data_IF_089212616046
#
_entry.id   IF_089212616046
#
_cell.length_a   1.000
_cell.length_b   1.000
_cell.length_c   1.000
_cell.angle_alpha   90.00
_cell.angle_beta   90.00
_cell.angle_gamma   90.00
#
_symmetry.space_group_name_H-M   'P 1'
#
loop_
_entity.id
_entity.type
_entity.pdbx_description
1 polymer ?
#
# COMPACT_ATOMS: atom_id res chain seq x y z
N UNK A 1 -13.44 -31.15 -9.34
CA UNK A 1 -14.04 -30.03 -8.99
C UNK A 1 -14.32 -29.74 -7.79
N UNK A 2 -13.20 -28.98 -7.33
CA UNK A 2 -12.88 -28.87 -5.82
C UNK A 2 -12.01 -28.13 -5.79
N UNK A 3 -11.42 -26.82 -6.83
CA UNK A 3 -10.21 -26.01 -6.97
C UNK A 3 -11.07 -24.58 -7.09
N UNK A 4 -12.60 -24.74 -7.00
CA UNK A 4 -13.18 -23.28 -6.89
C UNK A 4 -13.72 -22.22 -5.49
N UNK A 5 -12.76 -22.64 -4.52
CA UNK A 5 -12.74 -22.43 -3.72
C UNK A 5 -11.31 -22.10 -2.30
N UNK A 6 -10.16 -22.54 -3.06
CA UNK A 6 -8.97 -22.50 -2.44
C UNK A 6 -8.49 -21.17 -2.92
N UNK A 7 -8.61 -20.90 -3.94
CA UNK A 7 -8.09 -19.55 -4.53
C UNK A 7 -8.64 -18.20 -4.00
N UNK A 8 -10.12 -18.09 -3.82
CA UNK A 8 -10.58 -16.85 -3.21
C UNK A 8 -9.98 -16.92 -1.74
N UNK A 9 -9.33 -18.77 -1.02
CA UNK A 9 -9.08 -18.46 0.16
C UNK A 9 -7.48 -17.98 0.26
N UNK A 10 -6.64 -18.11 -0.70
CA UNK A 10 -5.30 -17.59 -0.60
C UNK A 10 -4.88 -16.33 -0.90
N UNK A 11 -5.60 -15.36 -1.56
CA UNK A 11 -5.65 -13.60 -1.19
C UNK A 11 -6.33 -13.57 0.04
N UNK A 12 -7.09 -13.80 0.57
CA UNK A 12 -7.71 -13.82 1.37
C UNK A 12 -6.32 -14.19 3.00
N UNK A 13 -5.76 -15.01 2.80
CA UNK A 13 -4.94 -15.56 3.86
C UNK A 13 -3.67 -14.45 3.69
N UNK A 14 -3.50 -14.12 1.98
CA UNK A 14 -2.29 -13.37 2.26
C UNK A 14 -2.43 -12.16 2.51
N UNK A 15 -3.05 -11.43 2.76
CA UNK A 15 -3.97 -10.44 3.32
C UNK A 15 -3.66 -10.60 4.80
N UNK A 16 -4.58 -11.25 5.04
CA UNK A 16 -4.77 -11.70 6.74
C UNK A 16 -3.34 -11.72 7.47
N UNK A 17 -1.93 -12.57 6.66
CA UNK A 17 -0.98 -12.71 7.15
C UNK A 17 0.16 -11.08 7.53
N UNK A 18 -0.52 -10.42 6.34
CA UNK A 18 0.34 -9.03 6.15
C UNK A 18 -0.13 -8.25 7.17
N UNK A 19 -1.27 -8.43 7.69
CA UNK A 19 -1.86 -7.45 8.70
C UNK A 19 -1.10 -8.46 10.17
N UNK A 20 -1.08 -9.64 10.15
CA UNK A 20 0.04 -10.13 11.85
C UNK A 20 0.75 -9.98 11.33
N UNK A 21 1.10 -9.64 10.62
CA UNK A 21 2.90 -9.54 10.61
C UNK A 21 3.01 -8.14 10.52
N UNK A 22 2.54 -7.15 10.27
CA UNK A 22 2.74 -5.63 10.56
C UNK A 22 2.11 -5.75 11.69
N UNK A 23 0.72 -6.24 12.39
CA UNK A 23 0.22 -5.91 13.90
C UNK A 23 0.26 -4.18 14.10
N UNK A 24 -0.48 -3.55 13.24
CA UNK A 24 -1.01 -2.31 13.14
C UNK A 24 -1.60 -1.51 14.19
N UNK A 25 -1.23 -0.81 14.44
CA UNK A 25 -2.40 0.17 15.53
C UNK A 25 -3.49 0.76 14.70
N UNK A 26 -3.42 1.35 13.65
CA UNK A 26 -4.18 2.05 13.22
C UNK A 26 -4.20 1.52 11.71
N UNK A 27 -5.21 0.87 11.11
CA UNK A 27 -5.50 0.09 9.23
C UNK A 27 -6.33 0.90 8.37
N UNK A 28 -6.09 1.47 7.14
CA UNK A 28 -6.89 1.53 6.45
C UNK A 28 -7.48 0.41 5.42
N UNK A 29 -8.37 0.37 5.47
CA UNK A 29 -8.88 -0.57 4.17
C UNK A 29 -9.89 0.25 3.17
N UNK A 30 -9.44 -0.21 1.85
CA UNK A 30 -10.66 0.18 0.31
C UNK A 30 -10.70 -1.38 -0.48
N UNK A 31 -11.94 -1.35 -0.49
CA UNK A 31 -12.24 -2.71 -1.32
C UNK A 31 -12.67 -3.82 -0.50
N UNK A 32 -13.38 -4.52 -0.97
CA UNK A 32 -14.69 -5.82 -0.12
C UNK A 32 -13.55 -6.40 0.52
N UNK A 33 -12.83 -7.12 -0.12
CA UNK A 33 -11.71 -8.35 0.89
C UNK A 33 -10.90 -7.70 1.51
N UNK A 34 -10.40 -6.29 0.95
CA UNK A 34 -9.29 -5.66 2.40
C UNK A 34 -10.41 -5.39 3.43
N UNK A 35 -11.53 -4.80 3.64
CA UNK A 35 -12.52 -4.67 4.64
C UNK A 35 -13.00 -6.15 5.06
N UNK A 36 -13.30 -7.03 4.33
CA UNK A 36 -13.29 -8.55 4.89
C UNK A 36 -12.27 -8.84 6.51
N UNK A 37 -11.50 -8.41 5.61
CA UNK A 37 -10.28 -9.22 6.68
C UNK A 37 -10.00 -8.64 7.41
N UNK A 38 -9.98 -7.07 7.38
CA UNK A 38 -9.35 -6.15 8.27
C UNK A 38 -10.51 -5.92 9.27
N UNK A 39 -12.06 -6.15 9.28
CA UNK A 39 -13.28 -6.31 9.98
C UNK A 39 -13.25 -7.52 10.89
N UNK A 40 -12.76 -8.88 10.25
CA UNK A 40 -12.42 -9.93 11.39
C UNK A 40 -11.27 -9.78 11.91
N UNK A 41 -9.94 -9.36 11.28
CA UNK A 41 -8.89 -9.32 12.20
C UNK A 41 -9.43 -8.44 13.62
N UNK A 42 -9.79 -7.14 13.15
CA UNK A 42 -10.11 -6.31 14.04
C UNK A 42 -11.16 -6.83 15.38
N UNK A 43 -12.16 -8.08 15.69
CA UNK A 43 -12.96 -8.31 16.33
C UNK A 43 -12.05 -9.45 17.29
N UNK A 44 -10.57 -9.37 16.72
CA UNK A 44 -9.95 -10.53 17.87
C UNK A 44 -8.99 -9.46 18.25
N UNK A 45 -8.28 -8.03 18.04
CA UNK A 45 -7.53 -7.04 18.48
C UNK A 45 -8.84 -6.11 19.52
N UNK A 46 -7.66 -5.30 20.69
CA UNK A 46 -8.45 -4.60 21.52
C UNK A 46 -7.29 -3.14 21.04
N UNK A 47 -8.39 -1.74 20.63
CA UNK A 47 -7.71 -0.73 20.96
C UNK A 47 -6.76 -0.42 19.20
N UNK A 48 -7.26 -1.21 18.34
CA UNK A 48 -6.77 -1.31 17.14
C UNK A 48 -8.04 0.29 16.59
N UNK A 49 -7.67 1.00 15.41
CA UNK A 49 -8.20 2.05 14.36
C UNK A 49 -8.63 1.27 13.06
N UNK A 50 -9.77 1.03 12.65
CA UNK A 50 -9.91 0.52 11.80
C UNK A 50 -10.78 1.35 10.52
N UNK A 51 -9.84 2.14 9.79
CA UNK A 51 -11.31 2.50 8.67
C UNK A 51 -11.41 2.08 7.29
N UNK A 52 -12.55 2.34 7.04
CA UNK A 52 -13.01 1.85 5.49
C UNK A 52 -13.01 3.10 4.62
N UNK A 53 -12.33 3.35 3.68
CA UNK A 53 -12.63 4.31 2.41
C UNK A 53 -13.72 3.75 1.61
N UNK A 54 -14.67 4.58 1.00
CA UNK A 54 -15.73 3.88 -0.27
C UNK A 54 -14.99 3.40 -1.27
N UNK A 55 -15.23 2.47 -1.71
CA UNK A 55 -14.15 1.80 -2.79
C UNK A 55 -14.62 3.12 -4.32
N UNK A 56 -16.01 3.57 -4.52
CA UNK A 56 -16.45 4.05 -5.92
C UNK A 56 -15.59 5.31 -6.13
N UNK A 57 -15.70 6.62 -4.81
CA UNK A 57 -14.99 7.56 -4.62
C UNK A 57 -13.83 7.66 -2.90
N UNK A 58 -12.46 7.00 -3.29
CA UNK A 58 -11.90 6.50 -2.11
C UNK A 58 -10.94 7.98 -1.77
N UNK A 59 -11.47 8.93 -2.78
CA UNK A 59 -10.65 10.36 -2.73
C UNK A 59 -11.19 11.44 -2.29
N UNK A 60 -12.39 11.16 -1.86
CA UNK A 60 -12.81 12.49 -1.56
C UNK A 60 -12.85 12.37 0.13
N UNK A 61 -13.14 11.62 0.42
CA UNK A 61 -12.68 11.90 2.03
C UNK A 61 -11.77 11.22 3.01
N UNK A 62 -10.48 10.73 1.80
CA UNK A 62 -8.66 10.46 2.31
C UNK A 62 -8.52 11.99 3.37
N UNK A 63 -8.88 11.91 4.53
CA UNK A 63 -8.35 12.54 5.57
C UNK A 63 -8.17 11.72 6.78
N UNK A 64 -6.47 11.54 7.03
CA UNK A 64 -6.31 11.06 7.92
C UNK A 64 -6.29 11.38 9.32
N UNK A 65 -7.01 11.63 10.13
CA UNK A 65 -6.54 12.25 11.61
C UNK A 65 -5.57 11.58 11.78
N UNK A 66 -5.12 10.46 11.87
CA UNK A 66 -3.60 9.77 12.04
C UNK A 66 -3.27 8.60 11.10
N UNK A 67 -1.84 8.76 11.09
CA UNK A 67 -1.00 7.99 9.55
C UNK A 67 -1.15 6.63 10.35
N UNK A 68 -1.82 5.70 8.82
CA UNK A 68 -2.08 4.71 8.73
C UNK A 68 -0.67 3.85 9.04
N UNK A 69 -0.54 2.92 9.87
CA UNK A 69 0.36 1.63 9.68
C UNK A 69 0.34 1.31 8.71
N UNK A 70 -0.71 0.53 8.24
CA UNK A 70 -0.95 -0.90 7.21
C UNK A 70 -2.31 -0.01 6.16
N UNK A 71 -2.05 0.21 5.09
CA UNK A 71 -3.42 0.71 4.32
C UNK A 71 -3.26 -0.78 3.35
N UNK A 72 -4.26 -0.98 3.46
CA UNK A 72 -5.23 -2.33 2.00
C UNK A 72 -6.09 -1.76 1.15
N UNK A 73 -5.95 -2.21 0.11
CA UNK A 73 -6.25 -2.00 -1.20
C UNK A 73 -6.35 -3.23 -2.18
N UNK A 74 -8.25 -3.42 -2.44
CA UNK A 74 -8.40 -4.57 -2.59
C UNK A 74 -9.29 -3.77 -4.30
N UNK A 75 -9.94 -4.60 -4.88
CA UNK A 75 -11.03 -4.68 -6.22
C UNK A 75 -11.28 -2.71 -6.45
N UNK A 76 -10.58 -1.94 -6.27
CA UNK A 76 -10.42 -0.44 -6.67
C UNK A 76 -9.95 0.14 -7.27
N UNK A 77 -8.88 -0.43 -7.68
CA UNK A 77 -8.19 0.47 -8.83
C UNK A 77 -8.65 0.00 -10.43
N UNK A 78 -9.25 -1.30 -10.11
CA UNK A 78 -9.66 -2.33 -11.45
C UNK A 78 -10.96 -1.13 -12.28
N UNK A 79 -11.41 -0.36 -10.90
CA UNK A 79 -13.01 0.17 -10.91
C UNK A 79 -12.47 2.16 -11.54
N UNK A 80 -11.79 2.33 -11.16
CA UNK A 80 -10.98 3.85 -11.04
C UNK A 80 -10.66 4.47 -11.95
N UNK A 81 -10.84 5.21 -12.94
CA UNK A 81 -9.65 6.30 -13.48
C UNK A 81 -8.47 5.73 -13.06
N UNK A 82 -7.50 5.89 -14.50
CA UNK A 82 -5.89 5.92 -13.85
C UNK A 82 -5.61 6.94 -12.92
N UNK A 83 -5.97 8.23 -13.03
CA UNK A 83 -5.63 9.10 -12.67
C UNK A 83 -6.09 9.47 -11.26
N UNK A 84 -7.18 9.18 -10.80
CA UNK A 84 -7.94 8.84 -9.67
C UNK A 84 -7.22 7.79 -8.61
N UNK A 85 -6.94 6.83 -9.32
CA UNK A 85 -6.46 5.51 -8.87
C UNK A 85 -5.11 5.66 -8.59
N UNK A 86 -3.93 6.63 -9.22
CA UNK A 86 -2.80 7.34 -8.75
C UNK A 86 -2.93 8.19 -7.97
N UNK A 87 -3.86 8.77 -7.92
CA UNK A 87 -3.88 9.97 -6.60
C UNK A 87 -4.31 9.32 -5.64
N UNK A 88 -5.09 8.24 -5.34
CA UNK A 88 -5.46 7.37 -4.15
C UNK A 88 -4.02 6.79 -3.40
N UNK A 89 -3.24 6.13 -4.62
CA UNK A 89 -2.00 5.57 -4.14
C UNK A 89 -0.94 6.46 -3.57
N UNK A 90 -0.96 7.65 -4.30
CA UNK A 90 0.03 8.79 -3.98
C UNK A 90 -0.64 9.85 -2.56
N UNK A 91 -1.85 9.48 -2.57
CA UNK A 91 -1.57 10.33 -1.14
C UNK A 91 -1.85 9.43 -0.15
N UNK A 92 -2.12 8.15 0.18
CA UNK A 92 -1.67 7.32 0.75
C UNK A 92 -0.14 7.14 1.96
N UNK A 93 0.71 7.47 0.37
CA UNK A 93 1.94 7.40 0.65
C UNK A 93 2.32 9.09 0.89
N UNK A 94 2.03 10.24 0.87
CA UNK A 94 2.01 11.31 1.32
C UNK A 94 1.62 11.57 2.34
N UNK A 95 0.67 11.21 3.13
CA UNK A 95 0.61 11.09 4.32
C UNK A 95 0.71 10.14 5.30
N UNK A 96 2.10 9.49 4.65
CA UNK A 96 3.16 9.19 5.48
C UNK A 96 2.89 7.38 5.81
N UNK A 97 1.82 6.87 5.22
CA UNK A 97 1.38 5.79 5.42
C UNK A 97 2.54 4.34 5.55
N UNK A 98 2.80 3.76 6.74
CA UNK A 98 3.85 3.00 7.00
C UNK A 98 4.23 2.01 5.48
N UNK A 99 3.43 1.01 5.88
CA UNK A 99 3.06 0.32 5.17
C UNK A 99 1.70 0.30 3.80
N UNK A 100 1.55 -0.38 2.75
CA UNK A 100 0.84 -0.33 1.98
C UNK A 100 0.91 -1.11 1.35
N UNK A 101 -0.28 -2.05 1.08
CA UNK A 101 -0.70 -3.49 0.06
C UNK A 101 -2.03 -3.10 -0.88
N UNK A 102 -1.53 -3.23 -2.13
CA UNK A 102 -2.15 -3.11 -3.25
C UNK A 102 -2.46 -4.92 -3.99
N UNK A 103 -3.63 -5.08 -3.83
CA UNK A 103 -4.12 -6.62 -4.42
C UNK A 103 -5.01 -6.34 -5.59
N UNK A 104 -4.28 -6.21 -6.83
CA UNK A 104 -4.62 -5.65 -8.41
C UNK A 104 -5.04 -6.77 -9.42
N UNK A 105 -6.43 -7.15 -9.79
CA UNK A 105 -6.76 -7.83 -10.48
C UNK A 105 -5.96 -7.42 -12.43
N UNK A 106 -6.98 -7.50 -13.27
CA UNK A 106 -7.08 -7.30 -14.51
C UNK A 106 -7.12 -5.78 -14.68
N UNK A 107 -6.05 -4.59 -14.66
CA UNK A 107 -6.40 -3.53 -14.83
C UNK A 107 -5.33 -3.07 -16.14
N UNK A 108 -6.19 -3.00 -17.37
CA UNK A 108 -5.74 -2.57 -18.51
C UNK A 108 -4.97 -1.13 -18.45
N UNK A 109 -5.40 -0.26 -17.67
CA UNK A 109 -4.51 1.24 -17.91
C UNK A 109 -3.38 1.27 -16.52
N UNK A 110 -3.46 0.01 -16.12
CA UNK A 110 -2.24 0.40 -15.11
C UNK A 110 -1.15 -0.51 -15.46
N UNK A 111 0.10 0.08 -15.93
CA UNK A 111 1.33 -0.32 -16.13
C UNK A 111 1.92 -0.69 -14.60
N UNK A 112 3.24 -2.07 -15.14
CA UNK A 112 4.01 -2.30 -13.87
C UNK A 112 4.69 -1.13 -13.53
N UNK A 113 5.32 -0.30 -14.38
CA UNK A 113 6.15 1.11 -14.05
C UNK A 113 4.87 2.33 -13.21
N UNK A 114 4.30 2.38 -13.34
CA UNK A 114 2.91 3.41 -12.60
C UNK A 114 3.45 2.97 -10.97
N UNK A 115 3.17 1.88 -10.76
CA UNK A 115 3.71 1.23 -9.33
C UNK A 115 5.10 1.12 -8.88
N UNK A 116 6.05 1.01 -9.63
CA UNK A 116 6.82 1.38 -9.70
C UNK A 116 7.37 3.00 -9.13
N UNK A 117 7.12 3.76 -9.92
CA UNK A 117 6.71 5.07 -10.02
C UNK A 117 6.58 5.64 -8.82
N UNK A 118 4.98 4.82 -8.22
CA UNK A 118 4.97 5.55 -6.66
C UNK A 118 5.68 4.94 -5.56
N UNK A 119 6.98 3.94 -6.36
CA UNK A 119 7.55 3.44 -4.96
C UNK A 119 7.43 1.87 -4.62
N UNK A 120 6.56 1.48 -4.79
CA UNK A 120 5.96 0.36 -4.47
C UNK A 120 6.90 -1.00 -5.29
N UNK A 121 6.76 -1.97 -4.79
CA UNK A 121 7.26 -3.21 -5.01
C UNK A 121 6.59 -4.54 -5.72
N UNK A 122 6.23 -5.12 -7.08
CA UNK A 122 5.94 -6.20 -6.95
C UNK A 122 6.56 -7.59 -5.78
N UNK A 123 5.08 -7.83 -5.04
CA UNK A 123 5.48 -8.86 -4.15
C UNK A 123 5.33 -10.46 -4.20
N UNK A 124 4.26 -10.25 -5.23
CA UNK A 124 3.67 -11.97 -5.57
C UNK A 124 2.67 -11.73 -6.22
N UNK A 125 2.21 -12.49 -7.03
CA UNK A 125 1.65 -13.27 -8.20
C UNK A 125 0.33 -14.61 -7.68
N UNK A 126 -1.03 -13.77 -7.14
CA UNK A 126 -1.95 -14.73 -6.57
C UNK A 126 -2.91 -15.45 -7.54
N UNK A 127 -3.74 -16.53 -7.80
CA UNK A 127 -4.74 -16.63 -9.14
C UNK A 127 -6.10 -16.74 -8.13
N UNK A 128 -6.74 -16.14 -8.33
CA UNK A 128 -7.93 -16.22 -7.89
C UNK A 128 -9.19 -16.37 -9.11
N UNK A 129 -10.86 -17.01 -8.32
CA UNK A 129 -11.78 -18.06 -9.21
C UNK A 129 -11.71 -16.25 -10.62
N UNK A 130 -11.29 -15.43 -10.15
CA UNK A 130 -11.83 -14.59 -11.42
C UNK A 130 -10.95 -13.74 -12.15
N UNK A 131 -9.66 -14.65 -11.79
CA UNK A 131 -8.23 -14.04 -13.13
C UNK A 131 -7.11 -14.05 -11.77
N UNK A 132 -6.12 -13.83 -12.54
CA UNK A 132 -4.85 -13.72 -12.05
C UNK A 132 -4.63 -11.88 -10.82
N UNK A 133 -4.26 -12.30 -9.51
CA UNK A 133 -4.28 -11.07 -8.78
C UNK A 133 -2.65 -10.52 -8.82
N UNK A 134 -2.22 -9.45 -8.86
CA UNK A 134 -0.58 -8.85 -8.56
C UNK A 134 -0.71 -8.30 -7.17
N UNK A 135 -0.23 -8.53 -6.29
CA UNK A 135 0.24 -8.15 -4.74
C UNK A 135 1.50 -7.16 -5.61
N UNK A 136 1.36 -5.56 -5.08
CA UNK A 136 2.40 -4.63 -5.00
C UNK A 136 2.28 -4.30 -3.29
N UNK A 137 3.32 -3.98 -2.78
CA UNK A 137 3.34 -3.23 -1.47
C UNK A 137 4.82 -2.17 -1.06
N UNK A 138 4.56 -1.31 -0.38
CA UNK A 138 5.27 -0.19 -0.67
C UNK A 138 5.27 -0.33 1.00
N UNK A 139 6.91 -0.05 1.58
CA UNK A 139 7.02 0.47 2.90
C UNK A 139 8.45 1.56 2.84
N UNK A 140 7.61 2.32 3.99
CA UNK A 140 8.20 3.34 4.54
C UNK A 140 9.76 3.43 5.21
N UNK A 141 9.38 2.48 5.87
CA UNK A 141 10.99 2.28 6.34
C UNK A 141 12.19 1.92 5.76
N UNK A 142 11.66 1.26 4.63
CA UNK A 142 12.85 0.34 3.44
C UNK A 142 12.57 0.64 2.29
N UNK A 143 12.12 1.61 1.81
CA UNK A 143 11.89 2.57 0.96
C UNK A 143 13.25 3.83 0.40
N UNK A 144 13.28 4.24 1.63
CA UNK A 144 14.50 5.11 1.00
C UNK A 144 15.92 4.69 1.92
N UNK A 145 17.04 3.75 1.36
CA UNK A 145 17.93 3.42 2.23
C UNK A 145 18.81 4.58 2.13
N UNK A 146 19.39 4.76 3.75
CA UNK A 146 20.23 5.77 3.85
C UNK A 146 21.26 5.54 2.89
N UNK A 147 21.54 6.47 2.01
CA UNK A 147 23.07 6.94 1.60
C UNK A 147 23.88 7.15 1.96
N UNK A 148 24.66 6.58 1.63
CA UNK A 148 26.63 7.29 2.50
C UNK A 148 26.48 8.54 1.80
N UNK A 149 26.31 9.04 0.99
CA UNK A 149 26.33 10.73 0.45
C UNK A 149 25.34 11.34 1.51
N UNK A 150 24.34 10.68 1.78
CA UNK A 150 23.63 11.71 2.69
C UNK A 150 23.76 11.95 4.27
N UNK A 151 25.35 11.91 4.70
CA UNK A 151 25.38 12.31 5.92
C UNK A 151 26.55 13.78 5.78
N UNK A 152 26.55 14.31 6.84
CA UNK A 152 27.22 15.57 7.16
C UNK A 152 29.02 15.58 6.40
N UNK A 153 29.44 14.45 6.47
CA UNK A 153 30.98 13.68 6.09
C UNK A 153 30.88 14.00 4.58
N UNK A 154 29.81 14.38 3.77
CA UNK A 154 29.48 13.97 2.24
C UNK A 154 28.59 14.93 1.65
N UNK A 155 27.88 15.55 2.45
CA UNK A 155 26.92 16.63 2.12
C UNK A 155 27.19 17.51 1.69
N UNK A 156 28.41 18.14 2.47
CA UNK A 156 28.38 19.53 2.33
C UNK A 156 30.54 19.37 2.17
N UNK A 157 30.92 20.18 1.57
CA UNK A 157 32.14 19.98 0.89
C UNK A 157 32.65 21.14 2.14
N UNK A 158 32.91 20.80 3.50
CA UNK A 158 32.98 22.03 5.06
C UNK A 158 33.74 22.82 4.86
N UNK A 159 35.18 22.40 3.90
CA UNK A 159 36.54 23.04 3.91
C UNK A 159 36.06 24.18 2.76
N UNK A 160 35.25 23.94 1.89
CA UNK A 160 34.61 25.39 1.07
C UNK A 160 33.57 26.27 1.04
N UNK A 161 32.88 25.65 2.81
CA UNK A 161 32.06 27.17 2.99
C UNK A 161 32.42 28.05 3.06
N UNK A 162 32.35 29.21 2.04
CA UNK A 162 32.40 30.85 2.11
C UNK A 162 33.39 30.79 0.91
N UNK A 163 34.19 29.68 0.14
CA UNK A 163 35.27 30.12 -0.53
C UNK A 163 35.26 30.26 -2.15
N UNK A 164 34.40 29.36 -2.62
CA UNK A 164 33.52 29.23 -3.84
C UNK A 164 32.32 30.01 -3.80
N UNK A 165 31.93 30.50 -4.80
CA UNK A 165 30.40 30.82 -4.98
C UNK A 165 30.65 29.92 -6.60
N UNK A 166 29.02 29.71 -7.33
CA UNK A 166 28.60 29.89 -8.63
C UNK A 166 27.55 30.12 -8.74
#
# INVERSE_FOLDING_TARGET
MTDRKDNGNTARETLARIIDTSSPSTLLSCGNLATEVSRIWQKHQKGVDVHTLDTIDPNAHLFLDRVADLALVTETLEHLPHDEGALLLGQLRNYGTHQIAVLVGEAPDWAFTDFIGLGFRRHAELENDNGALTLYTYNLDTYNHKRAWNNPENWANPEMWGKAWW
#
